data_IF_530159209543
#
_entry.id   IF_530159209543
#
_cell.length_a   1.000
_cell.length_b   1.000
_cell.length_c   1.000
_cell.angle_alpha   90.00
_cell.angle_beta   90.00
_cell.angle_gamma   90.00
#
_symmetry.space_group_name_H-M   'P 1'
#
loop_
_entity.id
_entity.type
_entity.pdbx_description
1 polymer ?
#
# COMPACT_ATOMS: atom_id res chain seq x y z
N UNK A 1 -13.11 -12.12 -61.68
CA UNK A 1 -12.91 -11.51 -60.93
C UNK A 1 -11.72 -12.77 -60.29
N UNK A 2 -10.37 -12.42 -60.26
CA UNK A 2 -9.33 -13.51 -59.95
C UNK A 2 -9.30 -14.13 -58.59
N UNK A 3 -9.50 -15.44 -58.29
CA UNK A 3 -10.22 -16.03 -57.36
C UNK A 3 -8.95 -16.21 -56.06
N UNK A 4 -7.79 -15.57 -56.73
CA UNK A 4 -7.05 -15.96 -56.00
C UNK A 4 -7.04 -14.64 -54.50
N UNK A 5 -7.02 -13.73 -55.07
CA UNK A 5 -7.67 -11.83 -54.59
C UNK A 5 -8.62 -12.46 -53.29
N UNK A 6 -9.56 -13.55 -53.59
CA UNK A 6 -10.61 -13.90 -52.43
C UNK A 6 -9.80 -14.01 -51.72
N UNK A 7 -8.89 -15.45 -52.07
CA UNK A 7 -8.47 -16.34 -51.04
C UNK A 7 -7.34 -15.55 -50.36
N UNK A 8 -6.54 -14.99 -50.37
CA UNK A 8 -5.58 -13.92 -50.15
C UNK A 8 -6.56 -13.12 -48.85
N UNK A 9 -8.05 -12.07 -49.20
CA UNK A 9 -8.68 -11.41 -48.50
C UNK A 9 -9.08 -12.37 -47.52
N UNK A 10 -9.47 -13.53 -47.86
CA UNK A 10 -10.14 -14.29 -46.40
C UNK A 10 -9.18 -14.98 -45.37
N UNK A 11 -7.73 -14.92 -45.98
CA UNK A 11 -6.83 -15.86 -45.09
C UNK A 11 -6.16 -14.34 -44.41
N UNK A 12 -6.66 -13.44 -44.67
CA UNK A 12 -6.14 -12.70 -43.98
C UNK A 12 -7.13 -11.44 -43.09
N UNK A 13 -8.67 -11.97 -43.48
CA UNK A 13 -9.80 -11.37 -42.53
C UNK A 13 -9.23 -12.75 -41.28
N UNK A 14 -9.53 -13.87 -41.52
CA UNK A 14 -9.35 -14.81 -40.35
C UNK A 14 -8.40 -14.65 -39.40
N UNK A 15 -7.40 -14.39 -40.47
CA UNK A 15 -5.91 -14.31 -38.91
C UNK A 15 -6.38 -12.82 -38.12
N UNK A 16 -6.72 -12.03 -38.66
CA UNK A 16 -7.61 -10.34 -37.92
C UNK A 16 -8.71 -11.15 -36.95
N UNK A 17 -9.50 -12.31 -37.35
CA UNK A 17 -10.94 -12.48 -36.54
C UNK A 17 -10.20 -13.40 -35.50
N UNK A 18 -8.98 -14.50 -35.66
CA UNK A 18 -8.52 -15.45 -34.42
C UNK A 18 -7.64 -14.36 -33.33
N UNK A 19 -6.67 -13.91 -33.91
CA UNK A 19 -6.41 -12.46 -32.67
C UNK A 19 -7.09 -11.66 -32.08
N UNK A 20 -8.40 -11.30 -32.67
CA UNK A 20 -9.24 -10.48 -32.15
C UNK A 20 -10.17 -11.39 -30.74
N UNK A 21 -10.18 -12.50 -31.38
CA UNK A 21 -11.31 -13.37 -30.97
C UNK A 21 -10.19 -14.11 -29.32
N UNK A 22 -8.70 -14.15 -29.34
CA UNK A 22 -8.22 -14.50 -28.65
C UNK A 22 -7.61 -13.34 -27.60
N UNK A 23 -7.38 -12.08 -27.66
CA UNK A 23 -7.63 -10.77 -26.85
C UNK A 23 -8.35 -10.87 -26.11
N UNK A 24 -10.19 -11.00 -26.99
CA UNK A 24 -11.24 -10.83 -25.45
C UNK A 24 -11.02 -11.78 -24.63
N UNK A 25 -10.98 -13.23 -25.25
CA UNK A 25 -11.03 -14.11 -23.85
C UNK A 25 -9.32 -13.84 -22.99
N UNK A 26 -8.71 -13.06 -23.57
CA UNK A 26 -7.42 -13.09 -22.66
C UNK A 26 -7.80 -12.02 -21.50
N UNK A 27 -8.98 -10.80 -21.89
CA UNK A 27 -9.22 -9.91 -21.44
C UNK A 27 -10.46 -10.89 -20.17
N UNK A 28 -11.16 -11.59 -20.92
CA UNK A 28 -12.27 -12.40 -19.97
C UNK A 28 -11.99 -13.14 -18.97
N UNK A 29 -10.86 -13.79 -19.11
CA UNK A 29 -10.14 -14.53 -18.30
C UNK A 29 -9.39 -13.88 -17.01
N UNK A 30 -8.58 -12.61 -17.66
CA UNK A 30 -8.13 -11.25 -16.47
C UNK A 30 -8.76 -11.03 -15.95
N UNK A 31 -10.42 -10.22 -16.47
CA UNK A 31 -11.64 -10.37 -15.46
C UNK A 31 -11.96 -10.97 -14.46
N UNK A 32 -11.67 -12.19 -15.13
CA UNK A 32 -12.63 -13.24 -14.18
C UNK A 32 -12.12 -13.56 -13.21
N UNK A 33 -10.24 -13.46 -12.91
CA UNK A 33 -9.09 -13.90 -12.47
C UNK A 33 -9.21 -12.46 -11.25
N UNK A 34 -9.34 -11.66 -11.48
CA UNK A 34 -9.27 -10.49 -10.70
C UNK A 34 -10.75 -10.19 -10.13
N UNK A 35 -11.71 -10.68 -10.43
CA UNK A 35 -12.92 -10.31 -9.81
C UNK A 35 -12.84 -11.72 -8.66
N UNK A 36 -11.90 -12.81 -9.33
CA UNK A 36 -12.12 -14.38 -8.37
C UNK A 36 -11.45 -13.94 -7.09
N UNK A 37 -9.92 -13.14 -7.04
CA UNK A 37 -9.33 -12.79 -6.27
C UNK A 37 -10.00 -11.67 -5.62
N UNK A 38 -11.10 -10.49 -5.85
CA UNK A 38 -11.37 -10.24 -5.20
C UNK A 38 -12.61 -10.42 -4.28
N UNK A 39 -12.95 -11.53 -4.62
CA UNK A 39 -14.20 -12.11 -4.12
C UNK A 39 -13.66 -12.74 -2.82
N UNK A 40 -12.76 -14.02 -3.11
CA UNK A 40 -11.75 -14.38 -1.86
C UNK A 40 -11.10 -13.37 -0.55
N UNK A 41 -10.21 -12.68 -1.30
CA UNK A 41 -9.74 -11.72 -0.54
C UNK A 41 -10.78 -10.75 0.22
N UNK A 42 -12.03 -10.63 0.04
CA UNK A 42 -13.01 -9.83 0.81
C UNK A 42 -14.06 -10.85 1.74
N UNK A 43 -13.99 -12.46 1.34
CA UNK A 43 -14.63 -13.16 2.59
C UNK A 43 -13.59 -13.53 3.40
N UNK A 44 -12.25 -14.13 3.57
CA UNK A 44 -11.51 -14.16 4.59
C UNK A 44 -11.79 -13.23 5.41
N UNK A 45 -11.28 -12.04 5.82
CA UNK A 45 -11.87 -10.70 6.61
C UNK A 45 -13.23 -10.93 7.09
N UNK A 46 -13.79 -11.06 8.26
CA UNK A 46 -14.65 -10.98 9.03
C UNK A 46 -14.63 -9.54 10.05
N UNK A 47 -15.78 -9.05 10.50
CA UNK A 47 -15.48 -7.94 11.42
C UNK A 47 -14.18 -6.79 11.30
N UNK A 48 -14.09 -6.08 10.17
CA UNK A 48 -13.11 -5.59 9.68
C UNK A 48 -13.87 -4.16 9.51
N UNK A 49 -13.06 -2.47 10.33
CA UNK A 49 -13.27 -1.24 9.85
C UNK A 49 -14.10 -1.26 8.52
N UNK A 50 -14.40 0.15 8.47
CA UNK A 50 -15.00 0.30 7.17
C UNK A 50 -14.47 0.51 6.11
N UNK A 51 -14.12 0.81 4.71
CA UNK A 51 -13.11 1.08 3.82
C UNK A 51 -13.61 -0.02 2.56
N UNK A 52 -12.91 -0.10 1.60
CA UNK A 52 -12.31 -0.41 0.48
C UNK A 52 -10.73 -1.08 0.44
N UNK A 53 -10.54 -2.33 -0.14
CA UNK A 53 -9.17 -2.67 -0.44
C UNK A 53 -8.66 -1.92 -1.96
N UNK A 54 -9.60 -1.23 -2.86
CA UNK A 54 -9.23 -0.33 -4.00
C UNK A 54 -9.43 -1.76 -5.01
N UNK A 55 -7.90 -1.35 -5.87
CA UNK A 55 -7.52 -1.74 -7.46
C UNK A 55 -7.28 -3.69 -6.57
N UNK A 56 -7.65 -4.95 -7.26
CA UNK A 56 -7.57 -6.01 -6.82
C UNK A 56 -5.47 -6.56 -6.77
N UNK A 57 -5.05 -5.31 -7.27
CA UNK A 57 -3.47 -6.03 -7.57
C UNK A 57 -2.39 -4.69 -6.42
N UNK A 58 -2.61 -3.64 -6.89
CA UNK A 58 -1.99 -2.60 -6.49
C UNK A 58 -2.96 -1.68 -4.80
N UNK A 59 -3.71 -2.16 -5.06
CA UNK A 59 -4.82 -1.58 -3.59
C UNK A 59 -4.99 -0.27 -3.85
N UNK A 60 -5.14 0.53 -2.64
CA UNK A 60 -5.16 2.02 -3.34
C UNK A 60 -3.50 3.19 -2.96
N UNK A 61 -2.15 2.32 -2.99
CA UNK A 61 -0.89 2.59 -2.91
C UNK A 61 -0.71 3.27 -3.94
N UNK A 62 -0.97 3.57 -5.43
CA UNK A 62 -1.43 5.16 -5.67
C UNK A 62 -1.68 6.28 -6.04
N UNK A 63 -2.76 5.89 -5.26
CA UNK A 63 -3.43 7.21 -4.65
C UNK A 63 -2.83 7.92 -3.58
N UNK A 64 -2.50 6.86 -2.49
CA UNK A 64 -1.52 7.53 -1.63
C UNK A 64 -0.57 8.16 -1.89
N UNK A 65 0.71 7.67 -3.21
CA UNK A 65 1.24 8.47 -3.52
C UNK A 65 1.07 9.57 -4.47
N UNK A 66 -0.13 9.61 -5.51
CA UNK A 66 -0.47 10.72 -5.91
C UNK A 66 -0.56 11.87 -5.35
N UNK A 67 -1.42 11.79 -4.11
CA UNK A 67 -1.60 12.80 -2.55
C UNK A 67 -0.31 13.08 -2.18
N UNK A 68 0.70 12.28 -2.04
CA UNK A 68 1.67 12.61 -1.47
C UNK A 68 2.87 13.62 -2.37
N UNK A 69 2.84 13.40 -3.77
CA UNK A 69 3.61 13.80 -4.64
C UNK A 69 2.89 15.04 -4.93
N UNK A 70 1.69 15.70 -4.91
CA UNK A 70 1.09 16.35 -5.45
C UNK A 70 0.98 17.77 -3.60
N UNK A 71 2.11 17.39 -2.89
CA UNK A 71 2.41 18.19 -1.23
C UNK A 71 0.99 18.38 -0.46
N UNK A 72 0.09 17.18 -0.50
CA UNK A 72 -1.23 16.94 0.49
C UNK A 72 -1.73 15.72 0.81
N UNK A 73 -0.21 14.82 1.41
CA UNK A 73 -0.37 13.65 1.20
C UNK A 73 -1.45 13.02 2.60
N UNK A 74 -1.75 14.19 3.37
CA UNK A 74 -3.20 14.37 4.64
C UNK A 74 -4.26 14.39 3.98
N UNK A 75 -4.78 14.95 2.49
CA UNK A 75 -5.56 14.38 1.86
C UNK A 75 -6.17 13.35 1.65
N UNK A 76 -5.14 12.22 1.58
CA UNK A 76 -5.95 10.91 1.48
C UNK A 76 -6.82 10.10 2.44
N UNK A 77 -5.93 10.41 3.50
CA UNK A 77 -6.77 9.90 4.86
C UNK A 77 -8.03 10.78 5.13
N UNK A 78 -7.85 12.27 4.87
CA UNK A 78 -9.02 12.80 5.25
C UNK A 78 -10.38 12.50 3.77
N UNK A 79 -9.70 12.23 2.66
CA UNK A 79 -11.19 11.73 1.78
C UNK A 79 -12.03 10.27 2.03
N UNK A 80 -10.49 9.72 3.04
CA UNK A 80 -11.32 8.33 3.26
C UNK A 80 -12.04 8.55 4.23
N UNK A 81 -11.86 8.97 5.19
CA UNK A 81 -12.45 9.43 6.93
C UNK A 81 -13.80 10.45 6.05
N UNK A 82 -13.95 10.95 5.14
CA UNK A 82 -15.49 11.55 4.93
C UNK A 82 -16.06 10.84 4.02
N UNK A 83 -15.73 9.68 3.29
CA UNK A 83 -16.24 8.38 2.24
C UNK A 83 -16.49 7.49 3.41
N UNK A 84 -16.31 7.39 4.36
CA UNK A 84 -16.56 6.34 5.44
C UNK A 84 -17.30 6.44 6.62
N UNK A 85 -17.12 7.85 6.41
CA UNK A 85 -17.65 8.56 8.20
C UNK A 85 -16.77 7.40 9.76
N UNK A 86 -15.74 7.58 9.33
CA UNK A 86 -15.13 6.84 10.29
C UNK A 86 -13.46 7.33 10.66
N UNK A 87 -12.65 7.46 11.76
CA UNK A 87 -11.61 7.80 12.05
C UNK A 87 -10.51 6.32 11.81
N UNK A 88 -11.47 5.34 12.00
CA UNK A 88 -10.72 4.09 11.39
C UNK A 88 -11.22 3.46 10.11
N UNK A 89 -9.76 3.02 9.15
CA UNK A 89 -10.78 2.55 7.98
C UNK A 89 -9.80 1.17 7.16
N UNK A 90 -10.20 0.69 6.71
CA UNK A 90 -9.58 -0.23 5.92
C UNK A 90 -9.12 -0.45 4.48
N UNK A 91 -8.05 -0.48 4.22
CA UNK A 91 -7.36 -0.11 2.57
C UNK A 91 -6.72 -1.57 2.38
N UNK A 92 -5.68 -1.35 0.80
CA UNK A 92 -4.98 -2.06 1.03
C UNK A 92 -3.83 -1.24 0.29
N UNK A 93 -2.28 -1.19 0.93
CA UNK A 93 -1.28 -0.43 0.82
C UNK A 93 -0.20 -1.56 0.81
N UNK A 94 1.01 -1.05 -0.21
CA UNK A 94 2.20 -1.81 -0.66
C UNK A 94 1.17 -3.08 -0.88
N UNK A 95 0.64 -3.58 -1.44
CA UNK A 95 -0.04 -5.09 -1.94
C UNK A 95 -0.34 -5.42 -0.26
N UNK A 96 -0.41 -4.75 0.84
CA UNK A 96 -1.16 -5.52 2.24
C UNK A 96 -2.72 -4.77 2.40
N UNK A 97 -3.10 -5.78 3.03
CA UNK A 97 -4.18 -5.34 3.54
C UNK A 97 -3.84 -4.41 4.76
N UNK A 98 -4.30 -3.20 5.40
CA UNK A 98 -4.33 -1.88 6.14
C UNK A 98 -5.14 -1.54 6.48
N UNK A 99 -4.99 -1.90 8.26
CA UNK A 99 -5.97 -0.97 8.66
C UNK A 99 -5.20 1.04 9.25
N UNK A 100 -5.82 1.64 8.87
CA UNK A 100 -5.54 3.37 9.01
C UNK A 100 -6.36 3.23 10.04
N UNK A 101 -5.04 4.33 10.99
CA UNK A 101 -6.09 4.68 12.07
C UNK A 101 -5.89 6.49 12.18
N UNK A 102 -6.55 7.40 12.07
CA UNK A 102 -6.56 8.59 11.85
C UNK A 102 -7.05 9.98 12.94
N UNK A 103 -7.44 9.35 14.27
CA UNK A 103 -7.21 10.05 15.41
C UNK A 103 -6.13 9.37 16.48
N UNK A 104 -5.53 10.11 17.92
CA UNK A 104 -5.07 10.02 18.83
C UNK A 104 -5.33 9.08 19.31
N UNK A 105 -6.92 8.43 19.90
CA UNK A 105 -7.26 7.46 20.41
C UNK A 105 -7.18 5.59 19.23
N UNK A 106 -6.93 5.65 18.49
CA UNK A 106 -6.71 4.77 17.24
C UNK A 106 -5.17 4.49 17.54
N UNK A 107 -4.35 5.31 17.39
CA UNK A 107 -3.28 5.57 17.06
C UNK A 107 -2.40 5.16 18.80
N UNK A 108 -3.25 4.99 19.75
CA UNK A 108 -2.83 4.87 21.09
C UNK A 108 -2.25 3.33 20.95
N UNK A 109 -3.17 2.60 20.91
CA UNK A 109 -3.33 0.97 20.57
C UNK A 109 -1.76 0.73 20.06
N UNK A 110 -1.34 0.94 18.89
CA UNK A 110 -0.15 0.17 18.17
C UNK A 110 1.09 1.23 18.85
N UNK A 111 1.17 1.75 19.30
CA UNK A 111 2.12 2.58 20.06
C UNK A 111 2.25 2.30 21.75
N UNK A 112 1.27 1.52 22.29
CA UNK A 112 1.39 0.81 23.43
C UNK A 112 1.09 -0.52 23.38
N UNK A 113 1.48 -0.89 22.03
CA UNK A 113 1.89 -2.59 22.04
C UNK A 113 2.70 -2.76 21.15
N UNK A 114 3.53 -2.08 20.92
CA UNK A 114 4.80 -2.22 20.18
C UNK A 114 5.62 -2.93 21.09
N UNK A 115 6.11 -4.91 20.11
CA UNK A 115 6.70 -5.40 20.34
C UNK A 115 5.72 -7.10 21.35
N UNK A 116 4.68 -6.16 21.66
CA UNK A 116 3.51 -6.65 22.60
C UNK A 116 2.43 -7.81 21.25
N UNK A 117 1.56 -6.91 20.84
CA UNK A 117 0.44 -7.80 19.97
C UNK A 117 0.77 -6.87 18.44
N UNK A 118 1.91 -5.98 18.27
CA UNK A 118 2.35 -5.60 16.86
C UNK A 118 3.23 -4.99 16.56
N UNK A 119 4.40 -5.53 15.54
CA UNK A 119 5.68 -4.93 15.12
C UNK A 119 5.86 -4.16 14.69
N UNK A 120 7.01 -3.28 14.45
CA UNK A 120 7.29 -2.58 13.41
C UNK A 120 7.38 -3.67 11.70
N UNK A 121 7.09 -2.89 10.79
CA UNK A 121 6.84 -3.20 9.33
C UNK A 121 7.11 -2.54 8.43
N UNK A 122 7.57 -2.89 7.66
CA UNK A 122 8.45 -2.11 6.49
C UNK A 122 8.13 -2.95 5.08
N UNK A 123 8.27 -2.23 3.98
CA UNK A 123 7.99 -3.14 3.09
C UNK A 123 9.47 -3.32 2.16
N UNK A 124 9.65 -4.76 1.65
CA UNK A 124 11.27 -5.19 2.06
C UNK A 124 11.89 -4.07 1.01
N UNK A 125 10.88 -3.42 -0.16
CA UNK A 125 11.90 -2.46 -0.58
C UNK A 125 12.58 -0.98 0.35
N UNK A 126 11.99 -0.89 0.95
CA UNK A 126 12.08 -0.05 1.89
C UNK A 126 13.44 -0.38 2.94
N UNK A 127 13.08 -1.39 3.35
CA UNK A 127 14.00 -2.08 4.43
C UNK A 127 15.31 -2.37 3.33
N UNK A 128 15.61 -2.76 2.16
CA UNK A 128 16.58 -2.82 1.23
C UNK A 128 17.06 -1.73 1.24
N UNK A 129 16.91 -0.51 0.88
CA UNK A 129 17.45 0.76 0.65
C UNK A 129 17.80 1.63 1.96
N UNK A 130 17.05 1.68 2.79
CA UNK A 130 17.44 1.88 4.65
C UNK A 130 18.39 1.37 5.19
N UNK A 131 18.26 -0.02 5.27
CA UNK A 131 18.85 -1.08 5.80
C UNK A 131 18.54 -1.14 6.97
N UNK A 132 19.50 -1.56 8.09
CA UNK A 132 19.34 -1.57 10.00
C UNK A 132 19.29 -0.08 9.70
N UNK A 133 17.99 0.62 10.38
CA UNK A 133 18.32 2.07 10.92
C UNK A 133 17.00 1.85 11.81
N UNK A 134 17.09 3.00 13.02
CA UNK A 134 16.41 3.26 14.08
C UNK A 134 14.63 3.02 13.75
N UNK A 135 14.19 3.47 12.37
CA UNK A 135 13.13 3.65 11.79
C UNK A 135 12.48 1.88 11.78
N UNK A 136 13.52 1.47 11.42
CA UNK A 136 13.26 0.10 10.30
C UNK A 136 13.66 -1.44 11.06
N UNK A 137 13.88 -0.96 12.41
CA UNK A 137 14.53 -2.12 13.52
C UNK A 137 13.19 -2.31 14.54
N UNK A 138 12.53 -3.35 14.65
CA UNK A 138 11.70 -3.23 16.12
C UNK A 138 12.26 -4.19 16.74
N UNK A 139 11.05 -4.53 18.08
CA UNK A 139 11.48 -5.46 18.79
C UNK A 139 12.18 -4.69 19.93
N UNK A 140 13.32 -5.92 20.43
CA UNK A 140 14.37 -5.59 21.43
C UNK A 140 15.20 -5.01 21.11
N UNK A 141 15.77 -5.03 19.94
CA UNK A 141 17.07 -4.66 19.20
C UNK A 141 16.56 -3.23 18.60
N UNK A 142 15.32 -2.93 18.34
CA UNK A 142 15.12 -1.13 18.05
C UNK A 142 14.56 -0.62 19.42
N UNK A 143 14.36 -1.19 20.52
CA UNK A 143 14.20 -0.74 21.35
C UNK A 143 16.01 -0.60 22.57
N UNK A 144 16.79 -0.99 22.05
CA UNK A 144 18.19 -1.00 22.47
C UNK A 144 18.82 0.44 21.46
N UNK A 145 18.94 0.29 20.47
CA UNK A 145 19.36 1.26 19.52
C UNK A 145 18.30 2.95 20.11
N UNK A 146 17.46 2.53 20.56
CA UNK A 146 16.52 4.20 20.75
C UNK A 146 16.65 4.52 21.95
N UNK A 147 17.15 3.41 23.14
CA UNK A 147 18.18 3.76 24.44
C UNK A 147 19.32 4.46 24.52
N UNK A 148 19.84 4.08 23.03
CA UNK A 148 21.60 4.32 22.97
C UNK A 148 21.50 6.17 22.50
N UNK A 149 20.44 6.24 21.75
CA UNK A 149 20.39 7.48 21.13
C UNK A 149 19.58 8.75 21.89
N UNK A 150 19.05 7.67 22.67
CA UNK A 150 18.30 9.08 23.70
C UNK A 150 19.14 9.63 24.64
N UNK A 151 20.05 9.25 24.90
CA UNK A 151 21.23 9.89 25.52
C UNK A 151 22.13 11.25 24.85
N UNK A 152 21.90 10.72 23.49
CA UNK A 152 22.24 12.04 22.61
C UNK A 152 21.55 13.02 22.64
N UNK A 153 20.52 12.74 22.48
CA UNK A 153 18.95 13.97 22.51
C UNK A 153 18.36 14.39 24.01
N UNK A 154 19.52 13.91 25.20
CA UNK A 154 18.87 14.79 26.47
C UNK A 154 18.79 15.99 26.26
N UNK A 155 18.29 16.49 27.76
CA UNK A 155 17.80 17.94 27.30
C UNK A 155 19.29 18.92 27.90
N UNK A 156 20.18 18.43 28.81
CA UNK A 156 21.45 18.77 29.09
C UNK A 156 22.24 18.48 28.00
N UNK A 157 22.02 17.61 27.12
CA UNK A 157 23.35 17.56 25.57
C UNK A 157 22.78 18.41 24.65
N UNK A 158 21.44 18.42 24.53
CA UNK A 158 21.02 19.71 23.34
C UNK A 158 21.39 21.21 23.77
N UNK A 159 21.29 21.32 24.94
CA UNK A 159 21.23 22.79 25.92
C UNK A 159 22.98 23.15 25.47
N UNK A 160 23.49 22.23 25.76
CA UNK A 160 25.20 22.55 24.95
C UNK A 160 25.70 22.33 23.62
N UNK A 161 24.76 21.78 22.92
CA UNK A 161 24.97 22.22 21.23
C UNK A 161 24.54 23.18 20.99
N UNK A 162 23.13 23.86 21.58
CA UNK A 162 22.71 25.05 21.37
C UNK A 162 24.04 26.52 21.91
N UNK A 163 23.83 26.15 23.02
CA UNK A 163 25.20 27.08 23.84
C UNK A 163 26.48 27.53 22.95
N UNK A 164 27.08 26.76 21.86
CA UNK A 164 28.03 26.39 21.27
C UNK A 164 28.01 26.85 19.96
N UNK A 165 26.80 27.29 19.43
CA UNK A 165 26.39 27.74 18.09
C UNK A 165 26.14 29.67 18.08
N UNK A 166 26.16 30.37 19.39
CA UNK A 166 26.54 31.48 19.47
C UNK A 166 27.47 31.94 19.59
#
# INVERSE_FOLDING_TARGET
MAPWISMHLSVLLSIHTGKALAIFLLVLLVVHVLHSRKLKFTKQYKNLPPGSFGWPVVGETLALFRTARAGRPDSFMRERMKKYDSRVFRTKLFNEPTAVFCDAEGNRFPFANEGKKVTVWWPSSAQKLLGSCIITIGGEEGKKMKKMLAGFFSPDTLSRYTETKD
#
